data_IF_466268307580
#
_entry.id   IF_466268307580
#
_cell.length_a   1.000
_cell.length_b   1.000
_cell.length_c   1.000
_cell.angle_alpha   90.00
_cell.angle_beta   90.00
_cell.angle_gamma   90.00
#
_symmetry.space_group_name_H-M   'P 1'
#
loop_
_entity.id
_entity.type
_entity.pdbx_description
1 polymer ?
#
# COMPACT_ATOMS: atom_id res chain seq x y z
N UNK A 1 16.90 13.68 32.30
CA UNK A 1 18.09 12.52 30.99
C UNK A 1 17.90 10.96 30.92
N UNK A 2 17.05 10.50 31.94
CA UNK A 2 16.87 8.95 32.14
C UNK A 2 15.58 8.44 31.10
N UNK A 3 14.40 9.48 30.78
CA UNK A 3 13.68 8.94 29.98
C UNK A 3 13.89 9.05 28.27
N UNK A 4 14.96 9.42 27.94
CA UNK A 4 15.38 9.85 26.37
C UNK A 4 15.93 8.43 26.07
N UNK A 5 16.68 7.69 26.87
CA UNK A 5 17.60 6.68 26.39
C UNK A 5 16.53 5.45 26.42
N UNK A 6 15.40 5.23 26.96
CA UNK A 6 14.50 4.53 27.36
C UNK A 6 13.50 4.98 25.52
N UNK A 7 13.51 5.93 26.00
CA UNK A 7 12.02 6.49 24.70
C UNK A 7 12.89 6.30 23.16
N UNK A 8 14.37 5.87 23.24
CA UNK A 8 14.86 6.11 21.98
C UNK A 8 15.05 4.00 21.37
N UNK A 9 15.39 3.52 22.73
CA UNK A 9 15.29 2.25 22.46
C UNK A 9 14.19 1.63 22.45
N UNK A 10 12.97 2.13 22.60
CA UNK A 10 11.71 1.61 22.51
C UNK A 10 11.44 1.87 20.72
N UNK A 11 11.52 3.13 20.76
CA UNK A 11 10.94 3.77 19.14
C UNK A 11 11.96 2.87 18.69
N UNK A 12 13.20 2.33 18.73
CA UNK A 12 14.39 2.14 17.48
C UNK A 12 13.76 0.51 17.58
N UNK A 13 12.95 0.35 18.46
CA UNK A 13 12.59 -1.17 18.80
C UNK A 13 11.24 -0.99 18.11
N UNK A 14 10.56 -0.27 17.93
CA UNK A 14 9.04 -0.18 16.68
C UNK A 14 9.48 0.12 15.63
N UNK A 15 10.22 0.64 15.16
CA UNK A 15 10.62 0.53 13.83
C UNK A 15 11.32 -0.62 13.22
N UNK A 16 12.09 -1.21 14.25
CA UNK A 16 12.58 -2.95 13.62
C UNK A 16 11.55 -3.94 13.20
N UNK A 17 10.66 -3.47 14.32
CA UNK A 17 9.54 -4.17 14.20
C UNK A 17 8.49 -4.21 13.10
N UNK A 18 8.06 -3.16 13.36
CA UNK A 18 7.42 -2.39 11.84
C UNK A 18 8.11 -2.68 10.39
N UNK A 19 9.38 -2.63 10.33
CA UNK A 19 9.81 -3.08 8.73
C UNK A 19 9.74 -4.69 9.05
N UNK A 20 10.02 -5.62 10.05
CA UNK A 20 9.57 -6.86 9.84
C UNK A 20 8.47 -7.32 9.49
N UNK A 21 7.50 -6.84 10.21
CA UNK A 21 5.70 -6.77 10.05
C UNK A 21 5.39 -6.28 7.88
N UNK A 22 6.04 -5.18 7.38
CA UNK A 22 6.24 -5.07 5.87
C UNK A 22 6.50 -6.05 5.36
N UNK A 23 7.87 -6.56 5.37
CA UNK A 23 8.73 -7.36 4.81
C UNK A 23 7.76 -8.86 4.84
N UNK A 24 7.37 -9.71 6.29
CA UNK A 24 6.65 -10.38 5.90
C UNK A 24 4.76 -9.99 5.07
N UNK A 25 4.60 -9.54 5.59
CA UNK A 25 2.90 -9.41 4.79
C UNK A 25 3.40 -9.03 2.97
N UNK A 26 4.13 -8.01 2.96
CA UNK A 26 4.68 -8.20 1.33
C UNK A 26 4.93 -9.37 0.46
N UNK A 27 5.73 -9.82 1.10
CA UNK A 27 6.42 -11.20 0.30
C UNK A 27 4.78 -12.04 0.32
N UNK A 28 3.60 -12.62 1.32
CA UNK A 28 2.91 -13.25 1.15
C UNK A 28 1.76 -12.52 0.11
N UNK A 29 1.86 -11.72 0.61
CA UNK A 29 0.69 -10.73 -0.34
C UNK A 29 1.13 -10.61 -1.59
N UNK A 30 2.19 -10.32 -2.23
CA UNK A 30 3.07 -10.59 -3.38
C UNK A 30 2.37 -11.66 -4.17
N UNK A 31 3.20 -13.18 -2.67
CA UNK A 31 2.75 -14.29 -3.57
C UNK A 31 0.96 -14.65 -3.71
N UNK A 32 0.26 -14.07 -3.29
CA UNK A 32 -1.19 -14.31 -3.48
C UNK A 32 -1.17 -13.51 -4.90
N UNK A 33 -0.69 -12.71 -4.94
CA UNK A 33 -0.94 -11.61 -6.39
C UNK A 33 -0.18 -13.16 -7.47
N UNK A 34 0.98 -12.76 -7.28
CA UNK A 34 1.70 -13.45 -8.52
C UNK A 34 1.16 -14.69 -8.57
N UNK A 35 1.07 -15.38 -7.87
CA UNK A 35 0.06 -16.85 -8.13
C UNK A 35 -1.10 -16.90 -8.40
N UNK A 36 -2.06 -15.98 -8.14
CA UNK A 36 -3.35 -15.68 -8.42
C UNK A 36 -3.65 -14.93 -10.08
N UNK A 37 -3.06 -13.93 -9.68
CA UNK A 37 -3.17 -12.97 -11.63
C UNK A 37 -1.70 -13.10 -12.63
N UNK A 38 -0.93 -13.81 -12.20
CA UNK A 38 0.05 -13.84 -13.24
C UNK A 38 0.42 -15.41 -13.42
N UNK A 39 -0.19 -16.39 -12.56
CA UNK A 39 0.51 -17.84 -12.76
C UNK A 39 2.24 -17.72 -12.42
N UNK A 40 2.86 -16.93 -11.75
CA UNK A 40 4.23 -16.99 -12.23
C UNK A 40 4.36 -17.55 -10.87
N UNK A 41 5.30 -18.63 -10.24
CA UNK A 41 6.15 -18.90 -9.06
C UNK A 41 7.43 -19.25 -8.72
N UNK A 42 7.83 -17.89 -8.59
CA UNK A 42 9.12 -17.68 -7.36
C UNK A 42 9.68 -18.28 -6.57
N UNK A 43 11.01 -18.48 -6.31
CA UNK A 43 11.81 -18.86 -4.98
C UNK A 43 11.49 -17.43 -4.02
N UNK A 44 11.25 -17.90 -2.61
CA UNK A 44 10.73 -16.78 -2.06
C UNK A 44 12.39 -15.60 -1.86
N UNK A 45 13.26 -16.30 -1.90
CA UNK A 45 14.66 -15.46 -1.79
C UNK A 45 14.54 -14.48 -2.81
N UNK A 46 14.54 -14.46 -3.97
CA UNK A 46 14.30 -13.68 -5.60
C UNK A 46 13.62 -12.94 -5.55
N UNK A 47 12.09 -12.90 -5.14
CA UNK A 47 11.21 -12.79 -5.04
C UNK A 47 11.28 -10.97 -4.25
N UNK A 48 11.66 -11.79 -2.51
CA UNK A 48 12.15 -10.84 -1.86
C UNK A 48 13.73 -9.93 -2.62
N UNK A 49 14.64 -10.58 -3.27
CA UNK A 49 15.62 -9.41 -3.80
C UNK A 49 14.95 -8.88 -5.01
N UNK A 50 14.48 -9.16 -5.61
CA UNK A 50 13.91 -8.34 -6.82
C UNK A 50 13.01 -7.80 -6.04
N UNK A 51 11.67 -7.55 -5.68
CA UNK A 51 11.12 -6.29 -4.42
C UNK A 51 11.81 -5.46 -4.28
N UNK A 52 12.63 -5.77 -3.27
CA UNK A 52 13.89 -4.86 -2.43
C UNK A 52 14.40 -4.16 -3.36
N UNK A 53 14.96 -4.48 -4.49
CA UNK A 53 15.61 -3.97 -5.46
C UNK A 53 14.80 -2.81 -6.10
N UNK A 54 13.64 -3.05 -7.01
CA UNK A 54 12.75 -2.00 -7.30
C UNK A 54 12.54 -1.06 -6.20
N UNK A 55 12.32 -1.36 -5.23
CA UNK A 55 11.84 -0.43 -4.35
C UNK A 55 13.43 0.75 -4.09
N UNK A 56 14.44 -0.06 -3.37
CA UNK A 56 15.92 0.97 -3.30
C UNK A 56 16.24 1.37 -4.25
N UNK A 57 16.42 0.73 -5.67
CA UNK A 57 17.30 1.51 -6.52
C UNK A 57 17.06 3.14 -6.95
N UNK A 58 15.93 3.09 -7.22
CA UNK A 58 14.92 4.07 -7.58
C UNK A 58 15.13 5.72 -6.47
N UNK A 59 14.98 4.87 -5.23
CA UNK A 59 15.44 5.90 -3.65
C UNK A 59 16.47 6.29 -3.71
N UNK A 60 17.26 5.75 -4.12
CA UNK A 60 18.88 5.21 -3.84
C UNK A 60 19.07 6.53 -5.17
N UNK A 61 18.73 6.14 -6.39
CA UNK A 61 19.33 7.10 -7.14
C UNK A 61 18.26 8.71 -7.53
N UNK A 62 17.01 8.89 -7.17
CA UNK A 62 16.85 10.17 -6.34
C UNK A 62 17.44 10.57 -5.14
N UNK A 63 17.46 9.85 -3.99
CA UNK A 63 18.28 11.01 -3.11
C UNK A 63 19.74 11.10 -3.23
N UNK A 64 20.05 10.29 -4.52
CA UNK A 64 21.67 10.92 -4.84
C UNK A 64 21.50 12.49 -5.84
N UNK A 65 20.67 12.32 -6.85
CA UNK A 65 19.91 13.38 -8.08
C UNK A 65 19.50 14.94 -6.87
N UNK A 66 18.63 14.69 -6.16
CA UNK A 66 17.81 15.35 -5.61
C UNK A 66 18.13 16.04 -4.74
N UNK A 67 18.46 15.10 -3.80
CA UNK A 67 18.25 15.65 -2.49
C UNK A 67 17.42 15.53 -1.62
N UNK A 68 17.38 15.92 -0.48
CA UNK A 68 15.73 16.06 0.27
C UNK A 68 14.35 16.42 -0.35
N UNK A 69 14.80 17.36 -0.87
CA UNK A 69 13.15 17.48 -1.96
C UNK A 69 12.95 16.19 -2.44
N UNK A 70 13.62 15.72 -3.42
CA UNK A 70 13.28 14.41 -3.68
C UNK A 70 12.69 13.31 -3.08
N UNK A 71 13.64 13.08 -2.16
CA UNK A 71 13.28 11.86 -1.60
C UNK A 71 11.85 12.16 -0.48
N UNK A 72 11.28 13.61 -0.63
CA UNK A 72 10.16 13.43 0.09
C UNK A 72 8.83 13.61 -1.29
N UNK A 73 9.46 13.89 -2.28
CA UNK A 73 8.35 14.18 -3.62
C UNK A 73 8.32 12.48 -3.80
N UNK A 74 9.41 11.64 -4.06
CA UNK A 74 9.01 10.03 -3.66
C UNK A 74 8.31 9.69 -2.78
N UNK A 75 8.76 9.70 -2.09
CA UNK A 75 7.63 9.07 -0.48
C UNK A 75 6.33 10.08 -0.85
N UNK A 76 5.70 10.88 -1.25
CA UNK A 76 4.67 11.18 -1.81
C UNK A 76 4.27 10.42 -2.64
N UNK A 77 4.87 10.31 -3.71
CA UNK A 77 4.57 10.05 -4.89
C UNK A 77 4.12 8.43 -4.70
N UNK A 78 5.39 7.53 -3.62
CA UNK A 78 4.76 6.16 -3.33
C UNK A 78 3.46 5.91 -2.91
N UNK A 79 3.02 7.07 -1.69
CA UNK A 79 1.95 6.87 -1.37
C UNK A 79 0.25 6.99 -1.96
N UNK A 80 0.73 7.96 -2.91
CA UNK A 80 -0.51 8.33 -4.26
C UNK A 80 -0.67 7.20 -4.66
N UNK A 81 0.60 6.46 -5.19
CA UNK A 81 0.16 5.19 -5.87
C UNK A 81 -0.29 3.72 -4.84
N UNK A 82 0.01 3.65 -3.23
CA UNK A 82 -0.51 3.10 -2.45
C UNK A 82 -2.21 3.26 -2.31
N UNK A 83 -2.42 4.80 -2.52
CA UNK A 83 -3.66 5.23 -2.40
C UNK A 83 -5.03 4.91 -3.59
N UNK A 84 -4.19 4.64 -4.79
CA UNK A 84 -5.24 4.45 -5.74
C UNK A 84 -5.30 2.74 -5.81
N UNK A 85 -3.94 1.87 -5.61
CA UNK A 85 -3.93 0.90 -5.25
C UNK A 85 -5.38 0.03 -4.55
N UNK A 86 -5.51 1.18 -3.26
CA UNK A 86 -6.88 0.92 -2.32
C UNK A 86 -8.17 0.42 -3.13
N UNK A 87 -7.94 1.50 -3.90
CA UNK A 87 -9.40 1.97 -4.33
C UNK A 87 -9.60 0.49 -5.43
N UNK A 88 -8.85 0.54 -6.79
CA UNK A 88 -8.85 -0.91 -7.20
C UNK A 88 -9.12 -2.14 -6.25
N UNK A 89 -8.67 -2.27 -5.45
CA UNK A 89 -8.48 -3.48 -4.51
C UNK A 89 -10.46 -3.62 -3.89
N UNK A 90 -10.50 -2.82 -3.33
CA UNK A 90 -12.06 -2.00 -2.57
C UNK A 90 -12.99 -2.39 -3.63
N UNK A 91 -13.01 -2.25 -4.31
CA UNK A 91 -14.38 -2.12 -5.92
C UNK A 91 -14.61 -3.48 -5.81
N UNK A 92 -13.51 -4.51 -6.26
CA UNK A 92 -13.49 -6.01 -7.07
C UNK A 92 -13.72 -7.03 -5.46
N UNK A 93 -13.18 -6.14 -4.06
CA UNK A 93 -14.16 -6.94 -3.19
C UNK A 93 -15.23 -6.91 -2.74
N UNK A 94 -16.09 -5.28 -2.54
CA UNK A 94 -17.14 -5.73 -2.78
C UNK A 94 -18.17 -6.03 -3.60
N UNK A 95 -17.69 -6.04 -4.94
CA UNK A 95 -18.49 -6.82 -6.06
C UNK A 95 -18.39 -8.19 -5.69
N UNK A 96 -17.09 -8.84 -5.50
CA UNK A 96 -17.15 -10.23 -5.18
C UNK A 96 -18.12 -10.79 -3.87
N UNK A 97 -17.59 -9.86 -2.99
CA UNK A 97 -18.60 -9.99 -1.34
C UNK A 97 -19.88 -9.95 -1.57
N UNK A 98 -20.75 -9.22 -2.99
CA UNK A 98 -21.77 -9.08 -2.81
C UNK A 98 -22.53 -9.85 -4.02
N UNK A 99 -21.94 -10.90 -4.74
CA UNK A 99 -22.32 -11.81 -5.39
C UNK A 99 -22.66 -13.18 -4.99
N UNK A 100 -23.77 -13.17 -4.63
CA UNK A 100 -24.74 -14.32 -4.60
C UNK A 100 -23.80 -15.53 -5.30
N UNK A 101 -23.64 -15.65 -6.54
CA UNK A 101 -22.79 -16.81 -7.19
C UNK A 101 -21.40 -16.79 -6.46
N UNK A 102 -20.89 -16.52 -6.06
CA UNK A 102 -19.23 -16.53 -5.87
C UNK A 102 -19.31 -16.74 -4.19
N UNK A 103 -20.71 -16.13 -3.09
CA UNK A 103 -21.10 -16.32 -1.75
C UNK A 103 -21.64 -17.38 -1.79
N UNK A 104 -22.86 -17.32 -2.06
CA UNK A 104 -24.06 -18.79 -1.92
C UNK A 104 -24.27 -17.80 -0.71
N UNK A 105 -23.98 -18.81 0.50
CA UNK A 105 -25.16 -18.60 1.44
C UNK A 105 -24.43 -17.53 2.59
N UNK A 106 -23.20 -17.28 2.13
CA UNK A 106 -22.38 -16.05 2.75
C UNK A 106 -22.62 -14.80 2.02
N UNK A 107 -23.59 -14.64 1.30
CA UNK A 107 -23.27 -13.19 0.63
C UNK A 107 -23.54 -12.16 1.69
N UNK A 108 -23.01 -10.99 1.50
CA UNK A 108 -23.15 -9.95 2.41
C UNK A 108 -24.65 -9.48 2.08
N UNK A 109 -25.21 -8.97 3.59
CA UNK A 109 -26.62 -8.64 3.76
C UNK A 109 -26.97 -7.18 3.24
N UNK A 110 -28.09 -6.71 3.10
CA UNK A 110 -28.27 -5.58 2.36
C UNK A 110 -27.41 -4.53 3.17
N UNK A 111 -27.32 -4.15 4.98
CA UNK A 111 -26.90 -3.44 5.54
C UNK A 111 -25.51 -3.23 5.10
N UNK A 112 -24.83 -4.97 5.38
CA UNK A 112 -23.31 -4.65 4.81
C UNK A 112 -23.03 -4.60 3.59
N UNK A 113 -23.81 -4.58 2.59
CA UNK A 113 -23.63 -3.88 1.36
C UNK A 113 -23.68 -2.44 1.29
N UNK A 114 -24.65 -1.88 2.00
CA UNK A 114 -25.19 -0.37 1.81
C UNK A 114 -23.34 0.37 1.96
N UNK A 115 -23.14 -0.29 3.40
CA UNK A 115 -21.96 0.33 4.33
C UNK A 115 -20.49 0.03 3.19
N UNK A 116 -20.50 -0.95 3.29
CA UNK A 116 -19.34 -1.24 1.91
C UNK A 116 -19.46 -0.70 0.62
N UNK A 117 -20.06 -0.14 0.17
CA UNK A 117 -20.62 0.90 -1.08
C UNK A 117 -20.25 2.07 -0.55
N UNK A 118 -20.64 2.58 0.47
CA UNK A 118 -20.60 3.78 1.15
C UNK A 118 -19.24 4.38 1.23
N UNK A 119 -18.35 3.06 2.24
CA UNK A 119 -17.26 3.39 2.37
C UNK A 119 -15.90 3.22 1.23
N UNK A 120 -16.58 2.67 0.03
CA UNK A 120 -15.49 2.36 -1.13
C UNK A 120 -15.90 3.84 -1.89
N UNK A 121 -17.57 4.55 -1.97
CA UNK A 121 -17.28 5.90 -2.76
C UNK A 121 -16.65 6.88 -1.57
N UNK A 122 -16.71 6.86 -0.39
CA UNK A 122 -15.47 7.42 0.60
C UNK A 122 -14.33 7.71 0.13
N UNK A 123 -13.56 6.48 -0.21
CA UNK A 123 -12.35 6.05 -0.25
C UNK A 123 -11.86 6.57 -1.65
N UNK A 124 -12.75 6.35 -2.60
CA UNK A 124 -12.51 6.90 -4.55
C UNK A 124 -12.83 8.14 -4.41
N UNK A 125 -13.49 9.10 -3.53
CA UNK A 125 -13.79 10.49 -3.49
C UNK A 125 -12.36 11.10 -2.93
N UNK A 126 -11.99 10.87 -1.65
CA UNK A 126 -11.08 10.75 -1.36
C UNK A 126 -9.27 10.67 -2.45
N UNK A 127 -9.59 9.15 -2.81
CA UNK A 127 -8.60 9.29 -3.89
C UNK A 127 -8.24 10.29 -4.70
N UNK A 128 -9.53 10.41 -5.33
CA UNK A 128 -9.75 11.36 -6.23
C UNK A 128 -9.70 12.82 -6.07
N UNK A 129 -9.69 13.39 -4.69
CA UNK A 129 -9.16 14.80 -3.93
C UNK A 129 -7.59 14.50 -4.33
N UNK A 130 -7.52 13.39 -3.46
CA UNK A 130 -5.18 13.54 -3.11
C UNK A 130 -4.91 13.57 -4.26
N UNK A 131 -5.39 12.77 -5.55
CA UNK A 131 -4.44 12.79 -6.52
C UNK A 131 -4.46 14.12 -7.79
N UNK A 132 -5.83 14.89 -7.64
CA UNK A 132 -5.84 16.44 -7.90
C UNK A 132 -5.24 16.93 -7.18
N UNK A 133 -4.82 17.14 -5.82
CA UNK A 133 -4.27 17.98 -5.08
C UNK A 133 -2.83 18.17 -5.50
N UNK A 134 -2.29 16.49 -5.27
CA UNK A 134 -0.60 16.28 -5.96
C UNK A 134 -0.53 16.78 -7.16
N UNK A 135 -1.57 16.05 -8.39
CA UNK A 135 -1.14 16.66 -9.68
C UNK A 135 -1.28 18.42 -9.33
N UNK A 136 -1.84 19.32 -8.64
CA UNK A 136 -2.18 20.78 -8.60
C UNK A 136 -0.58 21.69 -7.75
N UNK A 137 -0.13 20.32 -6.96
CA UNK A 137 1.39 20.96 -6.17
C UNK A 137 2.06 20.39 -6.85
N UNK A 138 2.46 20.01 -7.98
CA UNK A 138 3.47 19.15 -8.65
C UNK A 138 3.45 20.83 -10.09
N UNK A 139 2.37 20.52 -10.91
CA UNK A 139 2.39 21.80 -11.84
C UNK A 139 2.41 23.29 -10.99
N UNK A 140 2.31 23.82 -9.83
CA UNK A 140 2.68 24.93 -9.37
C UNK A 140 4.28 25.36 -8.37
N UNK A 141 4.97 23.96 -8.57
CA UNK A 141 6.45 24.08 -8.52
C UNK A 141 7.40 24.17 -9.72
#
# INVERSE_FOLDING_TARGET
MLGVTGASTLFALALLASGQNSTLTGTLAGQIVMEGFLNIRLRPWLRRLLTRGIAIIPAIIVTVISGEKGTTNLLVLSQVILSLQLSFAVFPLVMFTSDKMKMGEFVNGMTVKCLAWFVAIVIASLNAWLLVQTFRSWFSN
#
